data_IF_420709887578
#
_entry.id   IF_420709887578
#
_cell.length_a   1.000
_cell.length_b   1.000
_cell.length_c   1.000
_cell.angle_alpha   90.00
_cell.angle_beta   90.00
_cell.angle_gamma   90.00
#
_symmetry.space_group_name_H-M   'P 1'
#
loop_
_entity.id
_entity.type
_entity.pdbx_description
1 polymer ?
#
# COMPACT_ATOMS: atom_id res chain seq x y z
N UNK A 1 -6.21 7.78 10.70
CA UNK A 1 -5.50 7.77 10.34
C UNK A 1 -4.46 8.17 9.39
N UNK A 2 -3.28 9.13 9.47
CA UNK A 2 -2.68 9.60 7.98
C UNK A 2 -1.62 8.57 7.35
N UNK A 3 -1.87 8.65 6.28
CA UNK A 3 -1.55 8.25 4.88
C UNK A 3 -0.91 9.62 4.24
N UNK A 4 0.71 9.23 4.07
CA UNK A 4 2.02 10.02 3.74
C UNK A 4 2.79 9.27 3.04
N UNK A 5 3.23 10.22 1.88
CA UNK A 5 4.32 9.56 1.35
C UNK A 5 6.01 10.40 1.98
N UNK A 6 6.73 9.75 2.45
CA UNK A 6 7.76 10.07 3.43
C UNK A 6 8.91 9.79 2.32
N UNK A 7 9.85 10.66 2.42
CA UNK A 7 11.34 10.53 1.59
C UNK A 7 12.50 10.08 2.94
N UNK A 8 12.85 9.27 2.16
CA UNK A 8 14.57 8.84 2.73
C UNK A 8 15.60 9.55 2.80
N UNK A 9 16.39 9.47 3.67
CA UNK A 9 17.69 9.95 3.12
C UNK A 9 17.76 9.95 2.02
N UNK A 10 19.15 10.80 1.57
CA UNK A 10 19.92 10.30 0.31
C UNK A 10 20.88 9.50 0.08
N UNK A 11 20.78 8.43 -1.11
CA UNK A 11 21.87 7.53 -0.84
C UNK A 11 23.46 8.45 -1.37
N UNK A 12 24.19 7.83 -1.87
CA UNK A 12 25.38 7.86 -1.88
C UNK A 12 25.48 8.71 -3.15
N UNK A 13 24.49 8.39 -4.37
CA UNK A 13 23.99 9.11 -5.58
C UNK A 13 23.25 10.02 -5.19
N UNK A 14 22.63 10.58 -4.29
CA UNK A 14 21.20 11.08 -3.83
C UNK A 14 20.03 11.47 -4.37
N UNK A 15 19.97 9.71 -4.33
CA UNK A 15 18.26 9.55 -4.68
C UNK A 15 18.00 9.28 -3.30
N UNK A 16 16.90 9.55 -3.18
CA UNK A 16 15.86 9.90 -1.99
C UNK A 16 14.40 8.29 -2.60
N UNK A 17 14.42 6.84 -1.44
CA UNK A 17 13.73 6.65 -1.45
C UNK A 17 12.37 7.18 -0.84
N UNK A 18 11.17 6.79 -1.78
CA UNK A 18 9.55 7.04 -1.55
C UNK A 18 9.21 6.18 -0.68
N UNK A 19 8.70 6.29 0.83
CA UNK A 19 8.13 5.22 1.31
C UNK A 19 6.65 5.63 1.58
N UNK A 20 5.39 5.03 1.50
CA UNK A 20 4.19 5.04 1.86
C UNK A 20 4.24 4.67 3.33
N UNK A 21 4.04 5.97 4.28
CA UNK A 21 4.20 6.00 5.71
C UNK A 21 2.32 5.77 6.04
N UNK A 22 1.68 4.90 6.59
CA UNK A 22 0.69 4.60 7.62
C UNK A 22 0.68 5.33 9.04
N UNK A 23 0.39 6.29 9.43
CA UNK A 23 0.64 6.66 10.80
C UNK A 23 -0.87 6.35 11.58
N UNK A 24 -0.90 5.41 12.48
CA UNK A 24 -1.88 5.31 13.49
C UNK A 24 -1.90 5.96 14.67
N UNK A 25 -0.75 7.03 14.47
CA UNK A 25 -1.00 7.76 16.14
C UNK A 25 0.28 7.65 16.92
N UNK A 26 0.53 7.15 18.37
CA UNK A 26 1.14 7.02 19.58
C UNK A 26 0.54 6.26 20.73
N UNK A 27 1.40 5.08 21.20
CA UNK A 27 1.04 4.52 22.27
C UNK A 27 1.76 4.92 23.27
N UNK A 28 1.94 4.67 24.34
CA UNK A 28 2.53 4.97 25.54
C UNK A 28 3.07 3.23 25.53
N UNK A 29 4.22 3.35 26.09
CA UNK A 29 4.96 1.95 26.28
C UNK A 29 4.68 1.62 27.72
N UNK A 30 5.18 0.39 27.87
CA UNK A 30 4.83 -0.33 29.56
C UNK A 30 5.97 0.70 30.35
N UNK A 31 7.08 1.07 29.97
CA UNK A 31 7.88 2.30 30.47
C UNK A 31 7.56 3.60 30.36
N UNK A 32 6.40 4.44 30.42
CA UNK A 32 5.71 5.21 30.08
C UNK A 32 6.79 6.36 28.51
N UNK A 33 6.74 5.66 28.10
CA UNK A 33 7.55 6.18 26.87
C UNK A 33 6.75 6.05 25.46
N UNK A 34 6.61 7.45 24.94
CA UNK A 34 5.27 7.78 23.90
C UNK A 34 6.54 7.22 22.75
N UNK A 35 5.60 6.06 22.25
CA UNK A 35 6.28 5.42 20.52
C UNK A 35 5.21 5.78 19.69
N UNK A 36 6.28 6.27 18.90
CA UNK A 36 4.61 6.14 17.80
C UNK A 36 4.86 5.19 16.63
N UNK A 37 3.13 4.73 16.33
CA UNK A 37 2.50 3.94 15.72
C UNK A 37 2.52 3.73 14.20
N UNK A 38 3.71 4.15 13.59
CA UNK A 38 3.38 3.48 12.20
C UNK A 38 3.81 2.49 11.23
N UNK A 39 3.21 1.92 10.23
CA UNK A 39 3.66 1.28 9.28
C UNK A 39 4.12 1.91 8.61
N UNK A 40 5.33 1.25 7.56
CA UNK A 40 5.89 2.01 6.26
C UNK A 40 6.40 0.83 5.17
N UNK A 41 5.87 1.29 4.16
CA UNK A 41 5.94 0.09 2.59
C UNK A 41 6.98 0.81 1.74
N UNK A 42 7.68 0.13 0.88
CA UNK A 42 8.38 0.77 0.03
C UNK A 42 7.81 1.38 -0.73
N UNK A 43 7.84 2.13 -1.87
CA UNK A 43 7.05 2.33 -3.29
C UNK A 43 7.99 1.88 -4.67
N UNK A 44 9.45 1.32 -4.09
CA UNK A 44 10.18 1.11 -4.91
C UNK A 44 10.42 2.15 -6.16
N UNK A 45 10.41 3.53 -5.50
CA UNK A 45 10.27 4.87 -6.52
C UNK A 45 11.44 5.08 -5.77
N UNK A 46 12.34 6.49 -6.33
CA UNK A 46 13.17 7.32 -5.97
C UNK A 46 13.14 8.47 -6.61
N UNK A 47 13.38 9.34 -6.49
CA UNK A 47 13.62 10.55 -6.54
C UNK A 47 14.64 11.42 -6.68
N UNK A 48 15.66 12.05 -6.79
CA UNK A 48 16.97 12.88 -6.95
C UNK A 48 16.61 14.17 -6.09
N UNK A 49 17.59 14.16 -4.84
CA UNK A 49 17.23 15.11 -3.90
C UNK A 49 17.74 16.56 -4.50
N UNK A 50 18.59 16.61 -5.12
CA UNK A 50 19.65 17.80 -6.02
C UNK A 50 19.36 17.09 -7.58
N UNK A 51 18.20 17.68 -8.63
CA UNK A 51 18.41 17.28 -9.66
C UNK A 51 19.04 18.45 -10.89
N UNK A 52 20.14 17.64 -11.51
CA UNK A 52 21.16 18.32 -12.04
C UNK A 52 20.85 18.63 -13.51
N UNK A 53 20.46 17.78 -14.07
CA UNK A 53 19.59 17.83 -15.68
C UNK A 53 18.48 17.85 -15.90
N UNK A 54 17.78 18.12 -16.84
CA UNK A 54 16.19 18.30 -17.35
C UNK A 54 15.83 17.07 -16.95
N UNK A 55 16.76 15.89 -17.83
CA UNK A 55 15.97 14.21 -17.59
C UNK A 55 15.78 14.03 -15.95
N UNK A 56 16.76 14.58 -14.67
CA UNK A 56 16.72 14.18 -13.41
C UNK A 56 14.87 15.15 -12.81
N UNK A 57 14.89 15.74 -13.83
CA UNK A 57 13.65 17.41 -13.20
C UNK A 57 12.56 16.56 -13.40
N UNK A 58 12.40 15.99 -14.58
CA UNK A 58 11.43 15.30 -15.53
C UNK A 58 11.17 14.14 -14.79
N UNK A 59 11.89 13.40 -14.26
CA UNK A 59 12.37 12.26 -13.56
C UNK A 59 11.33 12.38 -12.13
N UNK A 60 11.90 13.14 -11.26
CA UNK A 60 11.49 13.68 -10.37
C UNK A 60 9.99 14.08 -9.79
N UNK A 61 9.43 14.92 -11.19
CA UNK A 61 8.09 15.35 -11.54
C UNK A 61 7.43 14.09 -11.89
N UNK A 62 7.68 12.88 -12.93
CA UNK A 62 6.65 11.98 -13.11
C UNK A 62 6.77 11.44 -11.72
N UNK A 63 7.35 11.04 -11.04
CA UNK A 63 7.69 10.22 -9.82
C UNK A 63 6.76 10.46 -9.11
N UNK A 64 6.52 12.11 -8.35
CA UNK A 64 6.15 12.74 -7.45
C UNK A 64 4.41 12.28 -7.87
N UNK A 65 4.30 12.90 -8.66
CA UNK A 65 2.80 12.37 -9.78
C UNK A 65 2.38 10.54 -9.57
N UNK A 66 2.96 10.19 -9.57
CA UNK A 66 3.04 8.41 -9.47
C UNK A 66 2.85 8.53 -7.81
N UNK A 67 3.63 8.72 -7.53
CA UNK A 67 3.87 8.73 -5.83
C UNK A 67 2.49 9.04 -5.19
N UNK A 68 2.12 10.40 -5.05
CA UNK A 68 0.87 10.95 -4.79
C UNK A 68 -0.45 10.05 -5.68
N UNK A 69 -0.52 9.57 -6.78
CA UNK A 69 -1.89 8.51 -7.29
C UNK A 69 -1.45 7.26 -6.63
N UNK A 70 -0.60 6.65 -5.81
CA UNK A 70 -0.69 5.28 -5.30
C UNK A 70 -0.89 6.37 -4.03
N UNK A 71 -0.47 7.06 -3.30
CA UNK A 71 -1.23 7.45 -2.14
C UNK A 71 -2.68 7.74 -2.23
N UNK A 72 -3.25 8.96 -3.14
CA UNK A 72 -4.73 8.72 -2.84
C UNK A 72 -5.39 7.78 -3.53
N UNK A 73 -5.21 6.60 -4.43
CA UNK A 73 -5.45 4.45 -3.96
C UNK A 73 -5.54 4.17 -2.91
N UNK A 74 -4.57 4.54 -1.70
CA UNK A 74 -4.42 4.04 -0.44
C UNK A 74 -5.59 4.33 0.23
N UNK A 75 -5.77 5.91 0.40
CA UNK A 75 -6.75 6.56 0.79
C UNK A 75 -7.92 5.76 0.51
N UNK A 76 -8.45 5.66 -0.71
CA UNK A 76 -9.70 5.34 -1.50
C UNK A 76 -9.82 4.17 -0.56
N UNK A 77 -8.83 3.08 -0.83
CA UNK A 77 -8.51 1.33 -0.43
C UNK A 77 -9.07 1.64 1.23
N UNK A 78 -8.59 2.88 1.90
CA UNK A 78 -9.02 2.79 3.79
C UNK A 78 -10.04 3.19 3.67
N UNK A 79 -10.32 4.30 2.85
CA UNK A 79 -12.18 4.14 3.20
C UNK A 79 -13.03 3.04 2.91
N UNK A 80 -12.85 2.76 1.63
CA UNK A 80 -13.47 1.37 1.41
C UNK A 80 -13.36 0.39 1.90
N UNK A 81 -11.89 -0.09 2.68
CA UNK A 81 -12.21 -1.36 3.63
C UNK A 81 -12.64 -0.62 5.30
N UNK A 82 -12.71 0.61 5.78
CA UNK A 82 -13.39 1.35 6.95
C UNK A 82 -14.77 1.23 7.28
N UNK A 83 -15.68 1.66 5.45
CA UNK A 83 -17.05 2.15 5.47
C UNK A 83 -17.64 0.42 4.86
N UNK A 84 -16.85 -0.65 4.36
CA UNK A 84 -17.42 -1.80 4.20
C UNK A 84 -18.03 -1.54 2.65
N UNK A 85 -17.50 -0.19 1.64
CA UNK A 85 -17.69 -0.18 0.25
C UNK A 85 -17.07 -1.54 -0.44
N UNK A 86 -17.62 -2.29 -0.30
CA UNK A 86 -17.13 -3.79 -0.90
C UNK A 86 -17.84 -3.33 -2.27
N UNK A 87 -16.74 -4.26 -3.20
CA UNK A 87 -16.21 -3.40 -4.56
C UNK A 87 -17.01 -4.54 -5.31
N UNK A 88 -18.38 -4.99 -5.41
CA UNK A 88 -19.32 -6.02 -6.18
C UNK A 88 -18.66 -6.85 -6.59
N UNK A 89 -18.32 -6.63 -7.47
CA UNK A 89 -17.48 -7.45 -8.88
C UNK A 89 -16.36 -8.36 -7.61
N UNK A 90 -15.81 -7.83 -6.85
CA UNK A 90 -15.04 -8.99 -6.10
C UNK A 90 -15.82 -9.55 -5.45
N UNK A 91 -16.97 -9.45 -4.75
CA UNK A 91 -17.79 -10.31 -3.76
C UNK A 91 -18.31 -11.41 -5.12
N UNK A 92 -18.51 -11.02 -6.41
CA UNK A 92 -19.33 -11.66 -6.96
C UNK A 92 -18.27 -12.91 -7.12
N UNK A 93 -17.04 -12.32 -7.87
CA UNK A 93 -16.16 -13.37 -8.17
C UNK A 93 -15.23 -14.46 -6.95
N UNK A 94 -15.26 -13.90 -5.80
CA UNK A 94 -15.19 -14.75 -4.77
C UNK A 94 -16.09 -15.22 -4.11
N UNK A 95 -17.50 -14.90 -4.72
CA UNK A 95 -18.80 -15.99 -4.29
C UNK A 95 -18.63 -17.14 -5.09
N UNK A 96 -18.56 -16.88 -6.60
CA UNK A 96 -17.75 -18.15 -7.21
C UNK A 96 -16.77 -18.89 -6.78
N UNK A 97 -15.78 -18.59 -7.00
CA UNK A 97 -14.31 -19.14 -6.53
C UNK A 97 -14.67 -20.40 -5.30
N UNK A 98 -15.29 -19.26 -4.51
CA UNK A 98 -15.78 -20.11 -3.01
C UNK A 98 -17.32 -21.58 -3.73
N UNK A 99 -17.77 -21.50 -4.67
CA UNK A 99 -18.74 -21.99 -5.18
C UNK A 99 -18.35 -23.31 -6.02
N UNK A 100 -17.16 -22.97 -7.02
CA UNK A 100 -15.86 -23.60 -7.11
C UNK A 100 -15.97 -24.95 -6.75
N UNK A 101 -14.87 -24.32 -6.09
CA UNK A 101 -14.26 -25.38 -4.60
C UNK A 101 -15.19 -25.92 -3.84
N UNK A 102 -16.26 -25.86 -3.08
CA UNK A 102 -17.35 -26.96 -2.65
C UNK A 102 -17.75 -27.75 -3.91
N UNK A 103 -17.68 -27.82 -5.37
CA UNK A 103 -18.30 -28.35 -5.91
C UNK A 103 -17.20 -29.30 -6.71
N UNK A 104 -16.15 -28.89 -6.57
CA UNK A 104 -14.75 -29.77 -6.74
C UNK A 104 -14.30 -30.51 -5.55
N UNK A 105 -14.69 -30.32 -4.46
CA UNK A 105 -14.39 -30.87 -3.16
C UNK A 105 -15.64 -32.33 -3.00
N UNK A 106 -16.61 -32.07 -3.62
CA UNK A 106 -17.77 -32.92 -3.51
C UNK A 106 -17.73 -33.82 -4.71
N UNK A 107 -17.53 -33.71 -5.70
CA UNK A 107 -16.99 -34.50 -6.98
C UNK A 107 -15.77 -35.07 -6.51
N UNK A 108 -15.05 -34.85 -5.70
CA UNK A 108 -13.66 -35.58 -4.72
C UNK A 108 -14.54 -37.27 -4.08
N UNK A 109 -15.37 -36.77 -3.12
CA UNK A 109 -15.92 -37.44 -2.18
C UNK A 109 -16.50 -38.73 -2.90
N UNK A 110 -17.43 -38.43 -3.63
CA UNK A 110 -18.71 -39.01 -4.51
C UNK A 110 -17.87 -40.19 -5.71
N UNK A 111 -17.05 -39.98 -6.12
CA UNK A 111 -15.85 -40.67 -6.75
C UNK A 111 -15.64 -42.12 -5.73
N UNK A 112 -15.51 -42.61 -4.68
CA UNK A 112 -15.05 -43.86 -3.68
C UNK A 112 -16.17 -44.70 -3.96
N UNK A 113 -17.50 -44.80 -4.22
CA UNK A 113 -17.93 -45.77 -4.52
C UNK A 113 -18.05 -46.50 -6.45
#
# INVERSE_FOLDING_TARGET
MTITVEKKSPDSQGRQALMLTRNFGSIIDESGKRKKKRKRQSLDLFIYQNPKDKIQRDHNKSVNTLAENIRAKALVDYANNKHCFEDLEKQKSSFFDFMENIIAEKKKTDSVY
#
